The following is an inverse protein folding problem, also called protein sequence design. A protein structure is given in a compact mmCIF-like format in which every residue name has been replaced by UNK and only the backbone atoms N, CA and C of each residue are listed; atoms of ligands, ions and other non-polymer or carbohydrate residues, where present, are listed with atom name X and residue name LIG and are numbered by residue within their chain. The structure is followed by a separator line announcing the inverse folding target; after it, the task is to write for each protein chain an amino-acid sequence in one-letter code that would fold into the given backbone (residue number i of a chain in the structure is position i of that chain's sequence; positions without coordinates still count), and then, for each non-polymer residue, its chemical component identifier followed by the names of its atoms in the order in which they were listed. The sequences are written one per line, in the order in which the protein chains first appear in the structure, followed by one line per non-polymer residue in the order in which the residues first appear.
data_IF_751235126143
#
_entry.id   IF_751235126143
#
_cell.length_a   1.000
_cell.length_b   1.000
_cell.length_c   1.000
_cell.angle_alpha   90.00
_cell.angle_beta   90.00
_cell.angle_gamma   90.00
#
_symmetry.space_group_name_H-M   'P 1'
#
loop_
_entity.id
_entity.type
_entity.pdbx_description
1 polymer ?
#
# COMPACT_ATOMS: atom_id res chain seq x y z
N UNK A 1 1.69 14.42 38.38
CA UNK A 1 1.54 15.11 37.15
C UNK A 1 1.33 14.18 35.96
N UNK A 2 0.27 14.65 35.22
CA UNK A 2 0.21 13.76 33.88
C UNK A 2 1.19 14.73 32.97
N UNK A 3 2.56 13.96 32.72
CA UNK A 3 2.82 14.59 31.27
C UNK A 3 2.11 14.31 30.16
N UNK A 4 1.33 15.60 29.71
CA UNK A 4 0.85 15.22 28.43
C UNK A 4 1.92 15.71 27.33
N UNK A 5 2.33 14.63 27.08
CA UNK A 5 3.25 14.43 25.92
C UNK A 5 2.17 15.08 24.78
N UNK A 6 2.96 16.19 24.34
CA UNK A 6 2.47 16.83 22.86
C UNK A 6 3.10 15.99 21.94
N UNK A 7 1.42 14.89 21.17
CA UNK A 7 1.55 14.09 20.15
C UNK A 7 2.61 14.72 18.85
N UNK A 8 4.10 14.33 18.26
CA UNK A 8 4.18 14.67 17.51
C UNK A 8 3.53 14.52 15.77
N UNK A 9 3.21 15.21 15.58
CA UNK A 9 2.92 15.10 13.84
C UNK A 9 3.51 14.68 13.05
N UNK A 10 2.99 13.27 12.36
CA UNK A 10 4.10 12.54 11.51
C UNK A 10 3.16 12.27 9.62
N UNK A 11 3.69 12.11 8.85
CA UNK A 11 3.00 12.31 7.52
C UNK A 11 3.52 10.80 7.32
N UNK A 12 2.04 9.92 6.79
CA UNK A 12 1.56 9.02 6.28
C UNK A 12 1.92 8.91 4.81
N UNK A 13 2.84 7.85 4.19
CA UNK A 13 2.87 8.26 2.71
C UNK A 13 2.06 6.82 2.32
N UNK A 14 1.18 6.73 1.11
CA UNK A 14 0.11 6.06 0.82
C UNK A 14 0.34 6.23 -0.65
N UNK A 15 0.04 4.98 -1.44
CA UNK A 15 -0.19 4.82 -2.81
C UNK A 15 -1.82 4.29 -3.01
N UNK A 16 -2.15 5.14 -3.86
CA UNK A 16 -4.09 4.74 -3.50
C UNK A 16 -4.44 4.82 -4.74
N UNK A 17 -5.46 3.95 -5.54
CA UNK A 17 -6.14 3.66 -6.94
C UNK A 17 -6.93 3.24 -6.73
N UNK A 18 -8.05 3.68 -7.13
CA UNK A 18 -9.31 3.33 -7.59
C UNK A 18 -9.49 2.42 -8.91
N UNK A 19 -10.37 1.30 -8.94
CA UNK A 19 -10.85 1.19 -10.52
C UNK A 19 -12.04 0.82 -10.51
N UNK A 20 -12.51 0.56 -11.85
CA UNK A 20 -14.04 0.83 -12.20
C UNK A 20 -14.37 -1.13 -12.30
N UNK A 21 -13.21 -1.75 -12.30
CA UNK A 21 -13.25 -3.13 -12.57
C UNK A 21 -12.50 -4.37 -11.55
N UNK A 22 -12.04 -3.87 -10.58
CA UNK A 22 -11.18 -5.10 -9.53
C UNK A 22 -11.94 -4.00 -8.39
N UNK A 23 -10.96 -4.41 -7.44
CA UNK A 23 -10.68 -3.88 -5.43
C UNK A 23 -9.71 -2.96 -6.03
N UNK A 24 -9.96 -1.78 -4.98
CA UNK A 24 -8.84 -0.44 -4.96
C UNK A 24 -7.48 -1.33 -4.34
N UNK A 25 -6.26 -0.78 -5.10
CA UNK A 25 -5.11 -0.74 -4.54
C UNK A 25 -4.97 0.23 -3.27
N UNK A 26 -4.62 0.21 -3.07
CA UNK A 26 -4.29 0.60 -1.55
C UNK A 26 -2.48 -0.21 -0.84
N UNK A 27 -1.36 0.86 -1.35
CA UNK A 27 -0.03 0.45 -0.64
C UNK A 27 0.76 1.35 0.42
N UNK A 28 0.96 1.06 1.53
CA UNK A 28 1.53 1.45 2.40
C UNK A 28 3.07 1.83 2.27
N UNK A 29 3.42 2.85 2.19
CA UNK A 29 5.36 3.49 1.45
C UNK A 29 5.82 3.70 2.73
N UNK A 30 5.47 3.69 3.61
CA UNK A 30 6.07 4.52 5.25
C UNK A 30 5.84 5.60 5.75
N UNK A 31 6.29 6.37 6.77
CA UNK A 31 5.83 6.85 7.88
C UNK A 31 7.34 8.11 8.12
N UNK A 32 6.77 9.71 7.57
CA UNK A 32 8.22 10.16 7.73
C UNK A 32 7.81 11.56 8.75
N UNK A 33 8.77 11.76 9.82
CA UNK A 33 9.18 13.21 10.54
C UNK A 33 8.31 14.86 9.67
N UNK A 34 8.64 14.83 8.31
CA UNK A 34 8.79 15.86 7.60
C UNK A 34 7.98 15.71 6.80
N UNK A 35 6.81 16.23 6.22
CA UNK A 35 6.65 16.82 4.82
C UNK A 35 6.95 16.58 3.70
N UNK A 36 7.85 16.75 3.86
CA UNK A 36 9.35 17.36 2.67
C UNK A 36 10.13 16.14 2.45
N UNK A 37 10.47 15.08 4.14
CA UNK A 37 11.05 13.75 3.32
C UNK A 37 10.13 12.83 2.77
N UNK A 38 8.56 12.81 3.28
CA UNK A 38 7.55 12.05 2.33
C UNK A 38 7.52 12.55 0.41
N UNK A 39 7.69 14.03 0.21
CA UNK A 39 7.81 14.54 -0.78
C UNK A 39 9.04 14.12 -1.77
N UNK A 40 9.95 13.97 -0.38
CA UNK A 40 11.44 13.30 -1.27
C UNK A 40 11.57 11.58 -1.85
N UNK A 41 10.23 10.86 -1.06
CA UNK A 41 10.37 9.52 -1.20
C UNK A 41 9.62 9.59 -2.34
N UNK A 42 8.36 10.37 -2.77
CA UNK A 42 7.67 10.54 -3.89
C UNK A 42 8.56 10.45 -5.03
N UNK A 43 9.33 11.59 -5.00
CA UNK A 43 10.26 11.66 -5.89
C UNK A 43 11.41 10.67 -6.26
N UNK A 44 11.74 9.79 -5.22
CA UNK A 44 12.73 8.56 -5.64
C UNK A 44 11.81 7.42 -6.15
N UNK A 45 10.47 7.47 -5.82
CA UNK A 45 9.32 6.38 -6.31
C UNK A 45 8.77 6.46 -7.46
N UNK A 46 8.26 8.00 -7.88
CA UNK A 46 7.57 8.21 -9.57
C UNK A 46 8.21 7.59 -10.75
N UNK A 47 9.44 7.12 -10.59
CA UNK A 47 10.45 6.14 -11.74
C UNK A 47 10.08 4.82 -11.25
N UNK A 48 9.63 4.32 -10.64
CA UNK A 48 9.77 2.83 -10.33
C UNK A 48 8.37 2.21 -10.67
N UNK A 49 8.63 0.70 -11.55
CA UNK A 49 7.87 0.19 -11.96
C UNK A 49 5.94 0.49 -11.74
N UNK A 50 5.38 0.20 -11.91
CA UNK A 50 3.83 1.05 -11.24
C UNK A 50 3.37 2.04 -10.71
N UNK A 51 4.44 2.75 -10.34
CA UNK A 51 3.99 4.61 -9.68
C UNK A 51 4.51 5.14 -11.11
N UNK A 52 5.51 4.57 -11.85
CA UNK A 52 5.70 6.06 -13.19
C UNK A 52 4.87 5.65 -14.16
N UNK A 53 3.95 4.84 -13.74
CA UNK A 53 2.21 5.05 -14.55
C UNK A 53 1.30 5.51 -14.23
N UNK A 54 1.02 5.54 -12.98
CA UNK A 54 0.53 6.64 -12.13
C UNK A 54 0.73 7.57 -11.12
N UNK A 55 1.57 8.55 -11.49
CA UNK A 55 2.49 9.04 -10.83
C UNK A 55 1.20 10.18 -9.75
N UNK A 56 -0.08 10.33 -10.02
CA UNK A 56 -1.22 11.01 -8.68
C UNK A 56 -1.38 10.33 -8.30
N UNK A 57 -0.93 8.86 -7.85
CA UNK A 57 -1.99 7.72 -7.01
C UNK A 57 -1.32 8.11 -5.24
N UNK A 58 -0.17 9.06 -5.04
CA UNK A 58 0.41 8.84 -4.12
C UNK A 58 -0.28 9.95 -3.22
N UNK A 59 -0.66 9.72 -1.90
CA UNK A 59 -1.52 10.48 -1.02
C UNK A 59 -0.38 10.70 0.54
N UNK A 60 -0.35 11.68 0.90
CA UNK A 60 0.44 12.25 1.90
C UNK A 60 -1.27 12.42 2.91
N UNK A 61 -0.94 11.60 4.36
CA UNK A 61 -1.90 12.00 5.67
C UNK A 61 -0.97 12.89 6.44
N UNK A 62 -1.80 13.85 7.15
CA UNK A 62 -1.04 13.92 8.84
C UNK A 62 -1.25 13.23 9.68
N UNK A 63 -0.69 12.66 10.67
CA UNK A 63 -1.16 11.51 11.77
C UNK A 63 -0.24 11.83 12.85
N UNK A 64 -0.89 11.96 14.07
CA UNK A 64 -0.38 11.81 15.38
C UNK A 64 0.23 10.91 15.88
N UNK A 65 1.71 11.09 15.87
CA UNK A 65 2.14 9.61 16.81
C UNK A 65 1.44 9.08 17.99
N UNK A 66 1.40 7.86 18.29
CA UNK A 66 0.93 7.22 19.33
C UNK A 66 -0.47 7.11 19.21
N UNK A 67 -0.99 7.41 18.47
CA UNK A 67 -2.39 6.85 17.92
C UNK A 67 -2.47 5.20 17.56
N UNK A 68 -3.95 4.87 18.08
CA UNK A 68 -4.38 3.43 17.65
C UNK A 68 -5.26 3.48 16.76
N UNK A 69 -5.17 2.75 15.53
CA UNK A 69 -5.79 2.67 14.77
C UNK A 69 -7.34 1.48 15.34
N UNK A 70 -8.24 0.92 14.83
CA UNK A 70 -8.80 -0.11 14.81
C UNK A 70 -8.92 -0.36 16.34
N UNK A 71 -9.03 0.43 17.42
CA UNK A 71 -9.78 1.00 18.73
C UNK A 71 -10.86 0.27 19.31
N UNK A 72 -11.44 0.04 18.17
CA UNK A 72 -13.13 -1.20 18.70
C UNK A 72 -12.85 -2.39 17.98
N UNK A 73 -11.90 -2.65 17.18
CA UNK A 73 -11.98 -4.15 16.65
C UNK A 73 -12.16 -4.08 15.48
N UNK A 74 -12.21 -5.39 14.63
CA UNK A 74 -12.65 -5.36 13.11
C UNK A 74 -14.22 -6.17 13.25
N UNK A 75 -14.63 -6.32 12.18
CA UNK A 75 -15.76 -7.01 12.07
C UNK A 75 -15.09 -7.61 10.13
N UNK A 76 -15.05 -8.67 10.07
CA UNK A 76 -15.03 -9.20 8.79
C UNK A 76 -16.36 -9.44 7.91
N UNK A 77 -16.31 -8.51 6.54
CA UNK A 77 -18.13 -9.32 5.80
C UNK A 77 -17.01 -10.00 5.14
N UNK A 78 -18.10 -11.03 4.57
CA UNK A 78 -17.84 -12.29 3.42
C UNK A 78 -18.85 -11.70 2.57
N UNK A 79 -18.94 -10.93 1.18
CA UNK A 79 -19.74 -10.99 0.25
C UNK A 79 -19.39 -12.38 -0.37
N UNK A 80 -20.07 -12.80 -1.26
CA UNK A 80 -20.10 -13.67 -1.99
C UNK A 80 -19.26 -13.53 -2.76
N UNK A 81 -18.62 -14.04 -3.18
CA UNK A 81 -17.57 -14.19 -4.20
C UNK A 81 -18.06 -14.91 -5.29
N UNK A 82 -18.17 -14.30 -6.29
CA UNK A 82 -18.77 -15.09 -7.79
C UNK A 82 -17.36 -16.00 -8.33
N UNK A 83 -17.43 -16.80 -8.14
CA UNK A 83 -16.71 -17.84 -9.04
C UNK A 83 -15.64 -17.40 -10.05
N UNK A 84 -15.32 -16.24 -10.21
CA UNK A 84 -14.41 -15.29 -11.01
C UNK A 84 -12.97 -15.61 -10.70
N UNK A 85 -12.63 -16.59 -11.08
CA UNK A 85 -10.56 -17.01 -10.34
C UNK A 85 -10.23 -16.33 -10.37
N UNK A 86 -9.73 -15.89 -8.82
CA UNK A 86 -8.90 -15.00 -8.50
C UNK A 86 -8.00 -14.71 -8.94
N UNK A 87 -7.03 -15.85 -9.62
CA UNK A 87 -5.91 -15.88 -10.27
C UNK A 87 -6.07 -15.00 -11.42
N UNK A 88 -7.27 -14.37 -12.09
CA UNK A 88 -7.51 -13.68 -13.62
C UNK A 88 -7.82 -12.28 -12.89
N UNK A 89 -8.12 -11.85 -11.64
CA UNK A 89 -8.08 -10.74 -11.73
C UNK A 89 -6.96 -9.92 -11.50
N UNK A 90 -6.64 -8.78 -12.25
CA UNK A 90 -5.30 -8.37 -12.23
C UNK A 90 -4.88 -7.47 -10.32
N UNK A 91 -3.93 -7.77 -9.50
CA UNK A 91 -3.60 -7.48 -8.19
C UNK A 91 -2.21 -6.60 -8.57
N UNK A 92 -2.41 -5.30 -8.04
CA UNK A 92 -1.13 -4.34 -7.87
C UNK A 92 0.28 -5.31 -6.74
N UNK A 93 1.08 -5.84 -7.44
CA UNK A 93 1.88 -6.41 -6.22
C UNK A 93 2.94 -5.77 -6.32
N UNK A 94 4.10 -5.91 -5.09
CA UNK A 94 4.87 -5.01 -4.89
C UNK A 94 5.98 -5.54 -5.91
N UNK A 95 7.07 -4.95 -7.11
CA UNK A 95 7.66 -5.43 -7.47
C UNK A 95 8.74 -6.15 -7.54
N UNK A 96 8.87 -6.49 -6.27
CA UNK A 96 10.29 -7.03 -5.51
C UNK A 96 9.43 -8.59 -5.54
N UNK A 97 8.52 -8.90 -5.85
CA UNK A 97 7.71 -10.41 -6.01
C UNK A 97 7.95 -11.04 -7.39
N UNK A 98 8.37 -9.89 -8.20
CA UNK A 98 8.14 -10.45 -9.83
C UNK A 98 9.64 -11.15 -9.57
N UNK A 99 10.74 -10.46 -8.80
CA UNK A 99 12.46 -11.38 -8.56
C UNK A 99 12.26 -12.35 -7.78
N UNK A 100 11.35 -12.57 -7.18
CA UNK A 100 11.19 -14.02 -6.47
C UNK A 100 10.48 -15.23 -6.39
N UNK A 101 9.50 -14.96 -7.77
CA UNK A 101 9.42 -16.25 -8.89
C UNK A 101 10.59 -16.78 -8.73
N UNK A 102 10.39 -18.22 -8.29
CA UNK A 102 11.57 -19.20 -8.78
C UNK A 102 11.34 -19.38 -10.01
N UNK A 103 12.40 -19.11 -11.20
CA UNK A 103 12.34 -19.76 -12.92
C UNK A 103 11.71 -20.47 -13.12
N UNK A 104 10.71 -20.94 -12.75
CA UNK A 104 8.96 -22.17 -12.81
C UNK A 104 10.07 -23.13 -14.02
N UNK A 105 10.87 -24.27 -13.37
CA UNK A 105 11.46 -25.18 -14.06
C UNK A 105 10.18 -25.61 -14.98
N UNK A 106 10.21 -25.15 -16.78
CA UNK A 106 9.01 -25.59 -16.93
C UNK A 106 8.97 -27.02 -16.92
N UNK A 107 7.71 -27.72 -16.47
CA UNK A 107 7.44 -29.22 -16.48
C UNK A 107 7.50 -29.43 -17.41
N UNK A 108 8.62 -30.46 -17.72
CA UNK A 108 9.03 -31.76 -18.76
C UNK A 108 8.84 -32.56 -18.06
N UNK A 109 7.71 -33.44 -18.22
CA UNK A 109 7.61 -34.72 -18.39
C UNK A 109 8.80 -35.56 -18.02
N UNK A 110 8.68 -37.14 -17.50
CA UNK A 110 8.12 -37.80 -18.01
C UNK A 110 6.93 -38.70 -18.30
#
# INVERSE_FOLDING_TARGET
MKVIAENKIVFDLWFERAYSYRAETELHIGVYETKADAKAAIKRLKTKPGFCEFPEGFSIYERKLGMTGWQYGFITKFEPRIAADYRSVPFDLPAFEEFLAPDEPAANDP
#
